data_IF_011723683875
#
_entry.id   IF_011723683875
#
_cell.length_a   1.000
_cell.length_b   1.000
_cell.length_c   1.000
_cell.angle_alpha   90.00
_cell.angle_beta   90.00
_cell.angle_gamma   90.00
#
_symmetry.space_group_name_H-M   'P 1'
#
loop_
_entity.id
_entity.type
_entity.pdbx_description
1 polymer ?
#
# COMPACT_ATOMS: atom_id res chain seq x y z
N UNK A 1 19.03 -2.75 -73.68
CA UNK A 1 17.68 -3.60 -72.83
C UNK A 1 18.30 -3.06 -71.45
N UNK A 2 17.88 -1.88 -70.62
CA UNK A 2 18.34 -1.11 -69.44
C UNK A 2 17.41 -1.38 -68.04
N UNK A 3 17.23 -3.12 -67.48
CA UNK A 3 16.37 -2.82 -66.51
C UNK A 3 16.81 -2.11 -65.64
N UNK A 4 15.70 -1.17 -65.20
CA UNK A 4 15.63 -0.39 -64.81
C UNK A 4 15.59 -0.80 -62.64
N UNK A 5 16.46 -0.37 -62.33
CA UNK A 5 16.75 -0.79 -60.61
C UNK A 5 15.71 0.52 -59.87
N UNK A 6 14.42 -0.15 -59.51
CA UNK A 6 13.61 0.45 -58.93
C UNK A 6 13.96 0.66 -57.12
N UNK A 7 14.81 1.72 -56.62
CA UNK A 7 15.10 1.83 -55.21
C UNK A 7 13.87 2.06 -54.99
N UNK A 8 13.59 1.23 -53.76
CA UNK A 8 11.93 1.83 -53.08
C UNK A 8 12.72 2.50 -51.72
N UNK A 9 12.96 3.60 -52.06
CA UNK A 9 13.16 4.46 -50.97
C UNK A 9 12.14 4.40 -49.48
N UNK A 10 13.30 3.18 -48.68
CA UNK A 10 12.03 3.11 -47.48
C UNK A 10 12.02 4.39 -46.52
N UNK A 11 10.71 5.11 -46.73
CA UNK A 11 10.51 6.43 -46.08
C UNK A 11 11.08 6.32 -44.56
N UNK A 12 11.59 7.32 -43.92
CA UNK A 12 12.16 7.75 -42.85
C UNK A 12 11.04 7.38 -41.68
N UNK A 13 9.96 8.03 -42.23
CA UNK A 13 8.77 8.23 -41.66
C UNK A 13 8.41 6.93 -40.55
N UNK A 14 8.76 5.32 -41.12
CA UNK A 14 8.25 4.46 -40.56
C UNK A 14 9.24 4.09 -38.95
N UNK A 15 10.13 4.50 -39.16
CA UNK A 15 10.83 4.12 -37.62
C UNK A 15 10.38 5.13 -36.51
N UNK A 16 10.09 6.77 -37.00
CA UNK A 16 9.73 7.95 -36.54
C UNK A 16 7.78 7.23 -35.87
N UNK A 17 7.19 6.49 -36.52
CA UNK A 17 6.30 5.85 -35.73
C UNK A 17 6.08 4.48 -34.57
N UNK A 18 7.22 4.18 -34.99
CA UNK A 18 7.49 2.84 -34.57
C UNK A 18 7.67 3.39 -33.08
N UNK A 19 8.80 4.29 -32.93
CA UNK A 19 9.24 5.28 -31.87
C UNK A 19 8.40 6.20 -31.10
N UNK A 20 7.20 6.91 -31.55
CA UNK A 20 6.34 7.10 -30.80
C UNK A 20 5.09 6.23 -30.20
N UNK A 21 4.95 5.12 -31.10
CA UNK A 21 4.09 3.92 -30.29
C UNK A 21 4.64 3.38 -28.62
N UNK A 22 5.88 3.37 -29.15
CA UNK A 22 6.73 3.08 -27.92
C UNK A 22 6.75 3.65 -26.80
N UNK A 23 6.80 4.99 -26.82
CA UNK A 23 6.40 5.53 -25.92
C UNK A 23 5.62 6.39 -25.68
N UNK A 24 4.54 6.29 -26.20
CA UNK A 24 3.28 6.11 -25.91
C UNK A 24 2.79 5.17 -24.79
N UNK A 25 3.10 4.24 -24.98
CA UNK A 25 3.21 2.51 -23.94
C UNK A 25 3.83 2.84 -23.10
N UNK A 26 4.87 2.88 -22.92
CA UNK A 26 5.75 3.26 -22.26
C UNK A 26 5.09 4.67 -20.76
N UNK A 27 4.40 5.64 -21.90
CA UNK A 27 3.67 6.24 -20.79
C UNK A 27 2.51 5.86 -20.51
N UNK A 28 1.44 5.28 -21.08
CA UNK A 28 0.08 4.51 -20.18
C UNK A 28 0.97 3.80 -19.41
N UNK A 29 2.06 2.80 -19.46
CA UNK A 29 2.28 1.93 -18.35
C UNK A 29 2.65 2.47 -16.94
N UNK A 30 3.19 3.58 -16.93
CA UNK A 30 3.73 4.61 -16.19
C UNK A 30 2.56 5.35 -15.69
N UNK A 31 1.73 5.61 -15.73
CA UNK A 31 0.42 5.98 -15.40
C UNK A 31 -0.58 5.01 -15.01
N UNK A 32 -0.22 4.04 -15.52
CA UNK A 32 -1.15 2.86 -15.06
C UNK A 32 -0.66 2.21 -13.63
N UNK A 33 0.90 2.50 -13.14
CA UNK A 33 1.73 1.87 -12.25
C UNK A 33 1.39 3.54 -11.18
N UNK A 34 1.56 4.45 -11.55
CA UNK A 34 1.39 6.03 -10.77
C UNK A 34 -0.31 5.59 -10.08
N UNK A 35 -1.28 5.50 -11.22
CA UNK A 35 -2.75 5.84 -10.66
C UNK A 35 -3.27 4.16 -10.26
N UNK A 36 -2.41 3.42 -10.06
CA UNK A 36 -3.16 1.98 -9.32
C UNK A 36 -4.67 2.74 -8.30
N UNK A 37 -5.66 2.31 -8.66
CA UNK A 37 -6.83 2.41 -7.81
C UNK A 37 -6.67 1.09 -6.77
N UNK A 38 -6.77 2.30 -5.24
CA UNK A 38 -6.94 1.89 -4.30
C UNK A 38 -7.71 0.70 -4.05
N UNK A 39 -7.81 -0.81 -3.68
CA UNK A 39 -8.65 -1.65 -3.21
C UNK A 39 -9.85 -0.56 -2.82
N UNK A 40 -11.03 -1.19 -3.85
CA UNK A 40 -12.16 -0.13 -3.24
C UNK A 40 -12.50 0.15 -1.86
N UNK A 41 -12.70 -1.30 -1.00
CA UNK A 41 -12.61 -1.07 0.30
C UNK A 41 -12.10 -0.08 1.22
N UNK A 42 -10.41 -0.40 0.83
CA UNK A 42 -9.58 1.09 1.44
C UNK A 42 -9.85 2.53 1.29
N UNK A 43 -10.21 2.64 -0.20
CA UNK A 43 -10.66 3.82 -0.63
C UNK A 43 -11.91 4.55 0.12
N UNK A 44 -12.63 3.58 -0.17
CA UNK A 44 -13.92 4.05 1.19
C UNK A 44 -13.57 4.22 2.06
N UNK A 45 -12.81 3.84 2.99
CA UNK A 45 -12.78 3.92 4.13
C UNK A 45 -11.99 5.25 4.47
N UNK A 46 -10.67 5.20 3.78
CA UNK A 46 -10.07 6.38 3.62
C UNK A 46 -10.78 7.66 3.64
N UNK A 47 -12.07 7.40 2.23
CA UNK A 47 -12.87 8.86 2.00
C UNK A 47 -13.76 9.12 3.31
N UNK A 48 -14.45 7.97 3.79
CA UNK A 48 -15.04 8.02 4.89
C UNK A 48 -13.98 8.34 6.38
N UNK A 49 -13.37 8.55 6.07
CA UNK A 49 -12.42 8.89 7.41
C UNK A 49 -12.85 7.70 8.28
N UNK A 50 -12.50 6.23 7.76
CA UNK A 50 -12.48 5.43 8.73
C UNK A 50 -11.01 4.69 9.18
N UNK A 51 -9.84 5.69 10.34
CA UNK A 51 -9.20 5.67 10.88
C UNK A 51 -9.39 5.78 11.96
N UNK A 52 -8.73 5.09 12.77
CA UNK A 52 -9.01 4.91 14.41
C UNK A 52 -7.72 5.57 14.64
N UNK A 53 -7.38 6.36 16.09
CA UNK A 53 -6.80 6.49 16.68
C UNK A 53 -6.20 5.01 17.48
N UNK A 54 -4.66 4.91 17.95
CA UNK A 54 -4.21 3.96 18.47
C UNK A 54 -4.97 4.19 19.59
N UNK A 55 -5.33 5.03 20.50
CA UNK A 55 -5.55 4.77 21.68
C UNK A 55 -6.81 4.89 22.11
N UNK A 56 -7.71 4.91 20.95
CA UNK A 56 -9.22 4.32 20.98
C UNK A 56 -9.38 2.68 20.59
N UNK A 57 -8.40 2.56 19.54
CA UNK A 57 -8.35 1.15 19.72
C UNK A 57 -7.72 0.57 20.50
N UNK A 58 -7.10 1.00 21.19
CA UNK A 58 -6.21 0.12 22.56
C UNK A 58 -7.65 -0.07 23.90
N UNK A 59 -9.03 1.09 23.98
CA UNK A 59 -9.97 1.54 24.91
C UNK A 59 -10.36 0.50 24.33
N UNK A 60 -10.86 0.27 22.91
CA UNK A 60 -11.95 -0.65 22.29
C UNK A 60 -11.68 -1.90 22.23
N UNK A 61 -10.05 -2.21 22.58
CA UNK A 61 -9.57 -3.75 22.48
C UNK A 61 -10.11 -4.49 24.22
N UNK A 62 -9.99 -3.35 25.05
CA UNK A 62 -10.41 -4.16 26.37
C UNK A 62 -12.22 -4.43 26.89
N UNK A 63 -13.09 -3.53 25.57
CA UNK A 63 -14.17 -3.66 25.69
C UNK A 63 -14.80 -5.30 24.88
N UNK A 64 -13.78 -5.02 23.98
CA UNK A 64 -14.29 -7.05 22.65
C UNK A 64 -13.13 -7.80 22.25
N UNK A 65 -13.72 -9.00 23.03
CA UNK A 65 -12.68 -10.07 22.30
C UNK A 65 -12.94 -10.72 21.17
N UNK A 66 -13.88 -10.08 20.14
CA UNK A 66 -14.10 -10.36 19.59
C UNK A 66 -12.75 -10.23 18.01
N UNK A 67 -11.93 -11.07 17.55
CA UNK A 67 -11.09 -11.07 16.39
C UNK A 67 -11.24 -11.89 15.42
N UNK A 68 -10.53 -11.57 14.49
CA UNK A 68 -11.14 -11.44 12.66
C UNK A 68 -10.12 -11.73 12.27
N UNK A 69 -9.81 -12.53 10.86
CA UNK A 69 -8.79 -12.52 9.51
C UNK A 69 -8.76 -10.91 8.73
N UNK A 70 -7.58 -10.27 8.88
CA UNK A 70 -7.98 -8.74 8.16
C UNK A 70 -6.50 -8.50 7.79
N UNK A 71 -6.29 -7.67 6.83
CA UNK A 71 -5.07 -6.57 6.99
C UNK A 71 -5.04 -5.60 7.98
N UNK A 72 -3.93 -5.00 7.97
CA UNK A 72 -4.00 -3.11 8.83
C UNK A 72 -2.68 -3.02 8.40
N UNK A 73 -3.47 -0.82 8.13
CA UNK A 73 -2.52 -0.27 7.80
C UNK A 73 -2.35 0.47 9.48
N UNK A 74 -1.41 1.38 9.40
CA UNK A 74 -0.30 1.56 10.81
C UNK A 74 -0.11 2.77 10.35
N UNK A 75 -0.54 3.95 10.61
CA UNK A 75 0.15 5.19 10.00
C UNK A 75 0.77 6.49 11.30
N UNK A 76 1.74 6.33 10.65
CA UNK A 76 2.55 7.43 11.94
C UNK A 76 2.88 8.99 11.35
N UNK A 77 2.67 10.31 12.27
CA UNK A 77 2.48 11.13 11.75
C UNK A 77 3.56 11.66 13.46
N UNK A 78 4.99 12.69 13.08
CA UNK A 78 5.74 12.79 13.62
C UNK A 78 5.12 14.28 14.64
N UNK A 79 4.85 15.18 13.48
CA UNK A 79 4.54 16.36 13.80
C UNK A 79 3.55 17.62 13.03
N UNK A 80 2.83 16.52 12.58
CA UNK A 80 1.85 17.25 11.95
C UNK A 80 0.56 17.57 12.25
N UNK A 81 -0.03 19.19 11.72
CA UNK A 81 -1.22 19.10 12.36
C UNK A 81 -2.34 18.83 11.44
N UNK A 82 -2.08 18.66 10.83
CA UNK A 82 -3.16 17.80 9.56
C UNK A 82 -3.02 16.47 9.54
N UNK A 83 -3.73 15.43 9.99
CA UNK A 83 -3.98 14.32 9.34
C UNK A 83 -4.30 14.12 8.30
N UNK A 84 -3.77 13.51 7.24
CA UNK A 84 -3.95 12.94 5.91
C UNK A 84 -3.49 11.47 5.72
N UNK A 85 -4.28 10.43 5.41
CA UNK A 85 -3.64 8.94 4.97
C UNK A 85 -3.35 8.81 3.95
N UNK A 86 -2.90 9.89 2.95
CA UNK A 86 -1.90 9.72 2.39
C UNK A 86 -0.81 10.52 2.07
N UNK A 87 -0.40 11.18 3.53
CA UNK A 87 0.37 12.14 3.79
C UNK A 87 1.32 11.64 5.28
N UNK A 88 1.63 11.02 5.65
CA UNK A 88 1.91 10.03 7.02
C UNK A 88 3.30 10.12 6.84
N UNK A 89 4.43 10.25 7.97
CA UNK A 89 5.88 10.29 7.91
C UNK A 89 6.45 8.65 7.71
N UNK A 90 5.53 7.76 8.38
CA UNK A 90 6.06 6.39 8.30
C UNK A 90 4.67 5.84 8.01
N UNK A 91 4.64 4.36 7.58
CA UNK A 91 3.40 3.71 7.50
C UNK A 91 4.12 2.01 7.84
N UNK A 92 3.28 0.91 8.54
CA UNK A 92 3.30 -0.57 8.42
C UNK A 92 2.38 -0.90 7.95
N UNK A 93 2.43 -1.56 7.14
CA UNK A 93 1.57 -3.02 6.36
C UNK A 93 1.62 -4.12 7.01
N UNK A 94 0.43 -4.66 7.43
CA UNK A 94 0.37 -6.14 7.82
C UNK A 94 -0.72 -6.98 7.64
N UNK A 95 -0.70 -8.16 8.03
CA UNK A 95 -1.78 -9.29 7.75
C UNK A 95 -1.98 -10.33 9.16
N UNK A 96 -2.79 -10.71 9.40
CA UNK A 96 -3.46 -11.47 10.57
C UNK A 96 -5.02 -12.33 10.26
N UNK A 97 -4.47 -13.33 10.79
CA UNK A 97 -5.65 -14.21 11.17
C UNK A 97 -6.57 -14.00 12.42
N UNK A 98 -5.63 -12.89 13.39
CA UNK A 98 -6.25 -12.61 14.33
C UNK A 98 -5.76 -11.13 14.24
N UNK A 99 -6.40 -10.26 13.62
CA UNK A 99 -5.70 -8.96 13.18
C UNK A 99 -5.49 -7.94 14.57
N UNK A 100 -6.64 -8.24 15.07
CA UNK A 100 -6.81 -7.15 16.91
C UNK A 100 -5.53 -7.61 17.42
N UNK A 101 -6.08 -8.50 17.58
CA UNK A 101 -4.32 -9.20 18.72
C UNK A 101 -2.90 -8.69 18.07
N UNK A 102 -2.90 -9.11 16.72
CA UNK A 102 -1.73 -8.22 15.92
C UNK A 102 -1.47 -6.74 16.02
N UNK A 103 -1.87 -6.13 16.22
CA UNK A 103 -2.26 -5.04 16.43
C UNK A 103 -2.10 -4.37 17.61
N UNK A 104 -2.64 -4.89 18.65
CA UNK A 104 -2.21 -4.23 20.28
C UNK A 104 -0.72 -4.94 20.46
N UNK A 105 -0.07 -6.44 19.61
CA UNK A 105 1.18 -6.85 20.28
C UNK A 105 2.09 -5.63 19.48
N UNK A 106 1.21 -5.13 18.28
CA UNK A 106 2.73 -3.82 17.85
C UNK A 106 2.85 -2.81 18.93
N UNK A 107 1.69 -2.45 19.39
CA UNK A 107 1.27 -1.12 20.21
C UNK A 107 2.60 -1.62 21.34
N UNK A 108 1.97 -2.67 22.07
CA UNK A 108 2.84 -3.32 23.18
C UNK A 108 4.35 -3.79 23.17
N UNK A 109 4.91 -3.52 22.31
CA UNK A 109 6.18 -3.72 21.73
C UNK A 109 6.69 -5.18 21.41
N UNK A 110 5.58 -6.52 21.33
CA UNK A 110 5.77 -7.54 20.70
C UNK A 110 6.03 -7.75 18.79
N UNK A 111 6.03 -6.64 18.35
CA UNK A 111 5.74 -6.58 16.93
C UNK A 111 6.83 -5.86 16.26
N UNK A 112 6.07 -5.07 15.56
CA UNK A 112 7.28 -4.12 14.98
C UNK A 112 7.78 -3.12 15.77
N UNK A 113 9.06 -3.59 15.94
CA UNK A 113 9.71 -2.30 17.37
C UNK A 113 10.11 -0.94 16.47
N UNK A 114 10.10 -0.53 15.44
CA UNK A 114 9.09 1.05 14.92
C UNK A 114 7.88 1.53 15.95
N UNK A 115 6.92 0.89 15.73
CA UNK A 115 5.15 1.17 15.30
C UNK A 115 5.42 1.40 16.90
N UNK A 116 6.23 0.52 18.13
CA UNK A 116 6.33 0.87 19.63
C UNK A 116 6.87 1.94 20.03
N UNK A 117 8.19 2.29 19.43
CA UNK A 117 8.55 3.51 19.52
C UNK A 117 7.82 4.56 19.08
N UNK A 118 7.44 4.79 18.04
CA UNK A 118 6.83 5.86 18.01
C UNK A 118 5.61 6.26 18.43
N UNK A 119 5.21 5.32 19.27
CA UNK A 119 4.31 5.73 20.26
C UNK A 119 4.98 6.16 21.77
N UNK A 120 5.73 5.68 22.06
CA UNK A 120 6.33 6.36 22.76
C UNK A 120 6.80 7.26 22.84
N UNK A 121 7.34 7.95 21.78
CA UNK A 121 7.77 9.16 21.60
C UNK A 121 6.69 10.23 21.10
N UNK A 122 5.38 9.84 21.62
CA UNK A 122 4.24 11.07 21.40
C UNK A 122 3.64 11.24 20.21
N UNK A 123 4.10 10.37 18.86
CA UNK A 123 3.92 10.43 17.61
C UNK A 123 2.44 10.06 17.50
N UNK A 124 1.41 10.99 16.54
CA UNK A 124 0.08 10.37 16.65
C UNK A 124 0.29 9.09 15.71
N UNK A 125 -0.26 8.51 16.01
CA UNK A 125 -0.25 6.74 15.26
C UNK A 125 -2.19 6.62 14.75
N UNK A 126 -2.24 6.02 14.33
CA UNK A 126 -3.86 5.62 13.46
C UNK A 126 -3.46 4.17 12.98
N UNK A 127 -4.71 3.42 12.67
CA UNK A 127 -5.11 2.59 12.10
C UNK A 127 -6.18 2.77 11.37
N UNK A 128 -5.86 1.45 10.17
CA UNK A 128 -6.78 1.23 9.52
C UNK A 128 -6.75 -0.25 9.55
N UNK A 129 -8.25 -0.88 9.78
CA UNK A 129 -8.30 -2.09 10.01
C UNK A 129 -9.57 -2.96 8.62
N UNK A 130 -8.93 -3.64 7.50
CA UNK A 130 -9.40 -4.60 6.69
C UNK A 130 -9.78 -5.90 7.06
N UNK A 131 -11.32 -6.09 7.38
CA UNK A 131 -11.82 -7.44 7.48
C UNK A 131 -11.43 -8.26 6.21
N UNK A 132 -10.56 -9.35 6.12
CA UNK A 132 -11.41 -10.17 4.96
C UNK A 132 -11.07 -11.95 5.20
N UNK A 133 -11.53 -12.63 4.06
CA UNK A 133 -11.23 -14.20 4.55
C UNK A 133 -9.66 -14.87 4.49
N UNK A 134 -9.14 -15.46 5.08
CA UNK A 134 -8.23 -15.88 5.72
C UNK A 134 -7.10 -16.57 3.86
N UNK A 135 -7.85 -16.73 2.90
CA UNK A 135 -7.32 -17.17 1.33
C UNK A 135 -6.63 -15.97 1.23
N UNK A 136 -7.42 -14.60 1.34
CA UNK A 136 -7.53 -13.42 0.85
C UNK A 136 -5.98 -12.62 1.72
N UNK A 137 -5.98 -12.64 2.75
CA UNK A 137 -4.97 -12.63 3.04
C UNK A 137 -3.65 -12.01 2.58
N UNK A 138 -2.99 -12.56 1.95
CA UNK A 138 -1.56 -12.87 1.31
C UNK A 138 -1.54 -11.44 0.55
N UNK A 139 -2.77 -11.45 -0.44
CA UNK A 139 -2.59 -11.17 -1.80
C UNK A 139 -3.25 -9.46 -1.40
N UNK A 140 -4.06 -9.24 -0.36
CA UNK A 140 -4.64 -8.26 0.17
C UNK A 140 -3.68 -7.47 0.77
N UNK A 141 -2.59 -8.19 1.55
CA UNK A 141 -1.15 -7.05 1.98
C UNK A 141 -0.04 -6.90 1.46
N UNK A 142 -0.29 -7.88 -0.13
CA UNK A 142 0.50 -7.30 -0.79
C UNK A 142 0.51 -5.97 -2.04
N UNK A 143 -1.05 -6.30 -2.06
CA UNK A 143 -2.19 -5.09 -2.87
C UNK A 143 -1.59 -3.58 -1.77
N UNK A 144 -1.93 -3.92 -0.28
CA UNK A 144 -1.54 -2.71 0.34
C UNK A 144 -0.06 -2.39 0.79
N UNK A 145 0.60 -3.41 0.77
CA UNK A 145 2.09 -2.43 0.71
C UNK A 145 2.76 -1.83 -1.15
N UNK A 146 2.28 -2.45 -1.64
CA UNK A 146 2.42 -1.74 -2.70
C UNK A 146 1.56 -0.26 -3.34
N UNK A 147 0.49 -0.28 -2.43
CA UNK A 147 -0.55 0.84 -2.80
C UNK A 147 0.24 2.10 -2.26
N UNK A 148 0.72 1.67 -0.47
CA UNK A 148 1.16 2.47 0.07
C UNK A 148 2.81 2.60 -0.04
N UNK A 149 3.26 2.30 -0.64
CA UNK A 149 4.77 1.95 -1.21
C UNK A 149 5.26 1.86 0.03
N UNK A 150 4.72 0.85 0.81
CA UNK A 150 4.78 0.22 2.80
C UNK A 150 6.80 0.26 2.54
N UNK A 151 7.14 -0.68 1.51
CA UNK A 151 8.78 -1.10 1.69
C UNK A 151 9.84 0.14 1.35
N UNK A 152 9.36 1.10 1.27
CA UNK A 152 10.13 2.25 1.65
C UNK A 152 10.04 2.89 3.26
N UNK A 153 9.19 2.80 3.54
CA UNK A 153 8.83 3.05 5.59
C UNK A 153 9.53 1.38 5.82
N UNK A 154 8.27 1.43 7.06
CA UNK A 154 8.42 -0.01 7.72
C UNK A 154 8.52 -1.53 7.52
N UNK A 155 7.93 -1.37 6.21
CA UNK A 155 8.05 -2.84 5.41
C UNK A 155 9.01 -3.40 5.00
N UNK A 156 9.83 -4.34 5.67
CA UNK A 156 11.06 -4.96 5.55
C UNK A 156 11.29 -5.86 3.92
N UNK A 157 9.87 -6.49 3.43
CA UNK A 157 9.60 -7.12 2.53
C UNK A 157 8.16 -6.81 1.46
N UNK A 158 7.81 -7.25 0.39
CA UNK A 158 6.73 -6.92 -0.03
C UNK A 158 5.85 -7.52 0.31
N UNK A 159 5.96 -8.34 1.44
CA UNK A 159 4.67 -8.96 1.76
C UNK A 159 4.25 -10.73 1.58
N UNK A 160 3.09 -11.09 1.60
CA UNK A 160 3.05 -12.22 1.27
C UNK A 160 3.68 -13.72 2.21
N UNK A 161 4.44 -13.72 3.13
CA UNK A 161 4.78 -14.65 4.04
C UNK A 161 3.91 -15.16 4.47
N UNK A 162 3.63 -16.72 4.84
CA UNK A 162 2.78 -17.13 5.49
C UNK A 162 2.98 -17.18 7.02
N UNK A 163 1.58 -16.71 7.25
CA UNK A 163 1.64 -16.63 8.92
C UNK A 163 2.22 -17.92 9.41
N UNK A 164 3.24 -18.28 10.40
CA UNK A 164 3.78 -18.95 11.20
C UNK A 164 2.84 -18.97 12.50
#
# INVERSE_FOLDING_TARGET
>A
MRIGQYFTAETPYGFYAIGGIAILLIVIILLSIAFRPLPKKIADRIRKKDYMKVEDFLNSWKESKEDYPGCYVILIYDKKLVINPMHYDEIYVGQSVNVRKRLFSHCMGHGNGNVYYSLKSGCKVYVIIQKCSRKKLNRAEIDLIEYFNATKSLNMTRGGAPSR
#
